data_IF_935524613353
#
_entry.id   IF_935524613353
#
_cell.length_a   1.000
_cell.length_b   1.000
_cell.length_c   1.000
_cell.angle_alpha   90.00
_cell.angle_beta   90.00
_cell.angle_gamma   90.00
#
_symmetry.space_group_name_H-M   'P 1'
#
loop_
_entity.id
_entity.type
_entity.pdbx_description
1 polymer ?
#
# COMPACT_ATOMS: atom_id res chain seq x y z
N UNK A 1 7.91 -20.34 3.78
CA UNK A 1 8.36 -18.82 5.09
C UNK A 1 9.58 -18.04 4.11
N UNK A 2 9.12 -17.57 3.14
CA UNK A 2 9.74 -16.86 2.27
C UNK A 2 9.32 -15.35 1.51
N UNK A 3 10.16 -14.59 1.46
CA UNK A 3 9.04 -12.96 1.05
C UNK A 3 8.26 -13.35 -0.46
N UNK A 4 9.57 -13.73 -1.32
CA UNK A 4 8.52 -14.33 -2.69
C UNK A 4 7.35 -15.39 -2.02
N UNK A 5 7.33 -16.75 -1.58
CA UNK A 5 6.00 -17.34 -1.15
C UNK A 5 4.96 -16.42 -0.61
N UNK A 6 5.26 -15.35 0.23
CA UNK A 6 4.31 -14.05 0.74
C UNK A 6 3.48 -13.33 -0.30
N UNK A 7 4.84 -12.79 -1.51
CA UNK A 7 4.38 -12.20 -2.72
C UNK A 7 3.46 -12.41 -3.19
N UNK A 8 3.82 -13.95 -3.53
CA UNK A 8 2.87 -14.47 -4.40
C UNK A 8 1.63 -14.89 -3.93
N UNK A 9 1.34 -15.31 -2.64
CA UNK A 9 0.43 -15.69 -1.75
C UNK A 9 -0.56 -14.25 -1.87
N UNK A 10 0.02 -13.71 -1.33
CA UNK A 10 -0.61 -11.31 -0.86
C UNK A 10 -0.87 -10.94 -2.38
N UNK A 11 -0.56 -11.40 -3.75
CA UNK A 11 -0.71 -10.85 -4.80
C UNK A 11 -2.15 -11.39 -5.83
N UNK A 12 -2.39 -12.85 -4.92
CA UNK A 12 -3.46 -13.70 -5.30
C UNK A 12 -4.90 -12.29 -5.30
N UNK A 13 -4.78 -12.05 -3.52
CA UNK A 13 -5.73 -11.21 -3.32
C UNK A 13 -5.95 -9.30 -4.07
N UNK A 14 -5.03 -9.34 -4.78
CA UNK A 14 -5.02 -8.25 -5.87
C UNK A 14 -5.65 -8.27 -6.56
N UNK A 15 -5.74 -9.60 -7.59
CA UNK A 15 -6.16 -10.03 -8.51
C UNK A 15 -7.64 -10.63 -8.04
N UNK A 16 -8.34 -10.80 -6.79
CA UNK A 16 -9.08 -10.46 -6.52
C UNK A 16 -10.15 -9.66 -6.21
N UNK A 17 -9.17 -8.44 -5.40
CA UNK A 17 -9.61 -7.65 -5.51
C UNK A 17 -10.31 -6.71 -6.65
N UNK A 18 -9.45 -6.64 -7.56
CA UNK A 18 -9.59 -6.50 -9.16
C UNK A 18 -11.07 -6.89 -9.58
N UNK A 19 -11.01 -8.03 -9.34
CA UNK A 19 -12.29 -8.89 -9.93
C UNK A 19 -13.68 -8.50 -8.99
N UNK A 20 -13.09 -7.61 -7.87
CA UNK A 20 -14.45 -7.52 -6.91
C UNK A 20 -14.84 -5.83 -7.86
N UNK A 21 -13.99 -5.03 -7.87
CA UNK A 21 -14.17 -3.40 -8.91
C UNK A 21 -14.73 -3.97 -9.56
N UNK A 22 -14.42 -4.47 -10.53
CA UNK A 22 -15.26 -5.06 -11.89
C UNK A 22 -16.85 -4.75 -11.56
N UNK A 23 -17.03 -6.21 -10.76
CA UNK A 23 -18.57 -6.64 -10.04
C UNK A 23 -19.32 -5.22 -9.53
N UNK A 24 -18.09 -4.35 -8.45
CA UNK A 24 -19.15 -2.89 -7.60
C UNK A 24 -19.74 -1.95 -8.69
N UNK A 25 -19.57 -1.84 -10.62
CA UNK A 25 -19.82 -1.41 -11.24
C UNK A 25 -21.46 -1.53 -11.51
N UNK A 26 -22.16 -0.15 -10.68
CA UNK A 26 -23.39 0.14 -11.62
C UNK A 26 -24.44 -0.69 -10.45
N UNK A 27 -23.62 -1.37 -8.89
CA UNK A 27 -23.92 -2.44 -8.16
C UNK A 27 -25.33 -3.64 -8.70
N UNK A 28 -24.92 -3.74 -9.93
CA UNK A 28 -25.86 -5.29 -10.20
C UNK A 28 -25.29 -6.28 -9.62
N UNK A 29 -24.44 -6.36 -8.94
CA UNK A 29 -23.46 -7.85 -9.26
C UNK A 29 -23.59 -7.80 -6.89
N UNK A 30 -24.21 -7.31 -6.61
CA UNK A 30 -24.03 -7.74 -4.77
C UNK A 30 -24.02 -9.10 -5.01
N UNK A 31 -24.46 -10.49 -5.32
CA UNK A 31 -24.42 -11.20 -4.36
C UNK A 31 -23.09 -12.12 -4.71
N UNK A 32 -22.28 -11.17 -6.01
CA UNK A 32 -21.31 -11.69 -6.47
C UNK A 32 -19.81 -11.62 -5.65
N UNK A 33 -20.28 -9.81 -5.41
CA UNK A 33 -19.87 -8.99 -4.04
C UNK A 33 -19.17 -9.92 -2.99
N UNK A 34 -20.66 -10.34 -2.54
CA UNK A 34 -21.17 -11.17 -1.16
C UNK A 34 -20.25 -12.29 -0.97
N UNK A 35 -20.39 -12.91 -2.48
CA UNK A 35 -19.04 -14.77 -2.84
C UNK A 35 -17.71 -13.82 -2.45
N UNK A 36 -17.42 -12.99 -3.16
CA UNK A 36 -15.71 -12.66 -3.47
C UNK A 36 -15.64 -12.32 -1.44
N UNK A 37 -16.11 -10.85 -0.70
CA UNK A 37 -16.37 -11.29 0.54
C UNK A 37 -16.18 -12.26 1.63
N UNK A 38 -17.32 -13.40 1.03
CA UNK A 38 -17.13 -14.45 1.96
C UNK A 38 -15.48 -15.33 1.58
N UNK A 39 -15.11 -15.52 0.16
CA UNK A 39 -13.69 -15.89 -0.12
C UNK A 39 -12.65 -15.45 0.60
N UNK A 40 -12.85 -13.92 0.86
CA UNK A 40 -11.67 -13.22 1.45
C UNK A 40 -11.73 -13.60 2.82
N UNK A 41 -12.69 -14.05 3.67
CA UNK A 41 -13.22 -14.15 4.95
C UNK A 41 -12.46 -15.59 5.25
N UNK A 42 -12.55 -16.37 4.52
CA UNK A 42 -12.11 -17.84 4.95
C UNK A 42 -10.50 -18.51 4.38
N UNK A 43 -9.75 -16.82 3.77
CA UNK A 43 -8.27 -17.35 3.72
C UNK A 43 -8.16 -17.89 2.75
N UNK A 44 -7.21 -17.72 1.66
CA UNK A 44 -5.99 -19.02 0.88
C UNK A 44 -5.25 -19.68 1.56
N UNK A 45 -5.66 -20.81 1.15
CA UNK A 45 -4.73 -22.28 1.72
C UNK A 45 -3.34 -21.22 1.88
N UNK A 46 -2.64 -21.10 1.10
CA UNK A 46 -1.15 -20.53 1.18
C UNK A 46 -1.03 -18.92 2.64
N UNK A 47 -1.99 -18.58 2.33
CA UNK A 47 -2.02 -17.40 4.41
C UNK A 47 -2.38 -18.40 5.27
N UNK A 48 -3.30 -19.57 5.69
CA UNK A 48 -3.26 -20.53 6.30
C UNK A 48 -1.58 -21.20 6.66
N UNK A 49 -1.03 -21.54 5.56
CA UNK A 49 0.82 -21.80 5.63
C UNK A 49 1.42 -20.96 6.09
N UNK A 50 1.17 -19.23 5.89
CA UNK A 50 2.18 -18.72 6.21
C UNK A 50 1.65 -17.88 7.57
N UNK A 51 0.89 -18.45 8.24
CA UNK A 51 0.29 -18.33 9.57
C UNK A 51 0.80 -19.22 10.40
N UNK A 52 1.72 -20.53 9.84
CA UNK A 52 2.31 -21.57 10.95
C UNK A 52 3.51 -21.20 10.64
N UNK A 53 3.93 -20.23 10.17
CA UNK A 53 5.74 -19.77 9.73
C UNK A 53 6.15 -19.03 11.39
N UNK A 54 7.63 -19.73 11.94
CA UNK A 54 8.09 -18.85 12.90
C UNK A 54 7.41 -17.39 12.74
N UNK A 55 7.42 -16.98 14.02
CA UNK A 55 6.67 -15.81 14.64
C UNK A 55 7.80 -14.28 13.90
N UNK A 56 9.49 -14.69 14.45
CA UNK A 56 10.50 -13.93 13.65
C UNK A 56 10.27 -13.91 12.18
N UNK A 57 9.60 -14.50 11.51
CA UNK A 57 9.46 -14.69 9.80
C UNK A 57 7.63 -14.11 10.06
N UNK A 58 6.91 -14.25 10.16
CA UNK A 58 5.32 -13.88 10.01
C UNK A 58 5.67 -12.36 10.51
N UNK A 59 6.37 -11.38 11.59
CA UNK A 59 6.63 -10.12 11.56
C UNK A 59 6.71 -9.55 10.67
N UNK A 60 7.62 -9.82 9.32
CA UNK A 60 7.92 -9.59 8.13
C UNK A 60 7.23 -9.25 7.27
N UNK A 61 6.16 -10.32 7.32
CA UNK A 61 4.13 -9.78 6.81
C UNK A 61 3.32 -9.22 7.10
N UNK A 62 3.56 -8.94 8.43
CA UNK A 62 2.72 -8.06 9.25
C UNK A 62 1.77 -6.47 8.28
N UNK A 63 2.94 -5.69 7.54
CA UNK A 63 2.45 -5.20 6.51
C UNK A 63 1.85 -5.36 5.64
N UNK A 64 1.71 -6.50 4.61
CA UNK A 64 1.05 -7.54 3.86
C UNK A 64 0.08 -7.94 4.81
N UNK A 65 -0.03 -8.49 5.73
CA UNK A 65 -1.52 -8.58 6.63
C UNK A 65 -2.58 -7.58 6.79
N UNK A 66 -1.90 -6.04 6.89
CA UNK A 66 -2.48 -5.11 7.48
C UNK A 66 -3.34 -4.80 5.65
N UNK A 67 -2.79 -4.66 4.73
CA UNK A 67 -2.89 -4.20 3.52
C UNK A 67 -4.59 -5.77 3.08
N UNK A 68 -4.07 -7.02 3.11
CA UNK A 68 -5.47 -7.99 3.00
C UNK A 68 -6.38 -6.91 4.04
N UNK A 69 -6.04 -7.02 5.49
CA UNK A 69 -7.25 -6.70 6.47
C UNK A 69 -8.05 -5.62 5.77
N UNK A 70 -7.09 -4.25 5.19
CA UNK A 70 -8.28 -3.18 4.86
C UNK A 70 -8.82 -3.64 3.12
N UNK A 71 -8.18 -4.55 2.19
CA UNK A 71 -9.17 -5.13 1.06
C UNK A 71 -9.84 -5.39 1.24
N UNK A 72 -10.17 -6.81 2.16
CA UNK A 72 -11.04 -7.37 3.21
C UNK A 72 -12.16 -6.46 3.58
N UNK A 73 -11.75 -5.48 4.40
CA UNK A 73 -12.80 -4.36 4.92
C UNK A 73 -13.71 -3.48 3.32
N UNK A 74 -12.83 -3.23 2.82
CA UNK A 74 -13.34 -2.62 1.33
C UNK A 74 -14.27 -3.05 1.08
N UNK A 75 -13.82 -4.51 0.46
CA UNK A 75 -14.53 -5.65 -0.67
C UNK A 75 -16.35 -5.88 0.66
N UNK A 76 -16.12 -6.18 1.62
CA UNK A 76 -16.80 -6.85 2.41
C UNK A 76 -17.96 -5.55 3.29
N UNK A 77 -17.57 -4.39 3.35
CA UNK A 77 -18.32 -2.95 4.04
C UNK A 77 -18.47 -1.84 3.62
N UNK A 78 -17.04 -1.51 1.91
CA UNK A 78 -17.43 -0.42 1.97
C UNK A 78 -17.06 -0.74 0.40
N UNK A 79 -19.03 -1.25 -0.08
CA UNK A 79 -18.96 -1.52 -2.12
C UNK A 79 -19.33 -0.08 -2.68
N UNK A 80 -19.59 1.03 -1.82
CA UNK A 80 -19.09 2.19 -2.52
C UNK A 80 -17.99 2.90 -2.61
N UNK A 81 -16.59 2.55 -1.98
CA UNK A 81 -15.73 3.16 -2.30
C UNK A 81 -14.74 2.22 -3.50
N UNK A 82 -15.23 0.76 -3.20
CA UNK A 82 -14.94 -0.47 -4.55
C UNK A 82 -15.08 0.55 -6.07
N UNK A 83 -16.61 0.91 -5.65
CA UNK A 83 -17.17 1.17 -7.13
C UNK A 83 -16.30 2.40 -7.79
N UNK A 84 -16.47 3.62 -6.25
CA UNK A 84 -15.88 4.73 -7.05
C UNK A 84 -13.96 4.83 -7.28
N UNK A 85 -13.37 4.15 -6.27
CA UNK A 85 -11.98 3.66 -6.76
C UNK A 85 -12.01 3.37 -8.26
N UNK A 86 -12.64 2.10 -8.71
CA UNK A 86 -12.79 1.82 -10.01
C UNK A 86 -13.27 2.72 -11.15
N UNK A 87 -14.53 3.92 -11.19
CA UNK A 87 -14.46 4.82 -11.74
C UNK A 87 -13.36 5.56 -11.95
N UNK A 88 -12.95 6.00 -10.17
CA UNK A 88 -11.90 6.88 -10.39
C UNK A 88 -10.90 6.52 -11.20
N UNK A 89 -10.14 5.39 -10.93
CA UNK A 89 -8.63 4.82 -12.14
C UNK A 89 -9.52 5.10 -13.35
N UNK A 90 -10.02 4.57 -14.37
CA UNK A 90 -10.89 4.68 -15.42
C UNK A 90 -10.69 6.13 -15.74
N UNK A 91 -11.29 7.12 -14.49
CA UNK A 91 -10.89 8.52 -15.32
C UNK A 91 -9.74 9.13 -15.02
N UNK A 92 -8.37 8.09 -15.54
CA UNK A 92 -7.17 8.87 -15.59
C UNK A 92 -6.86 8.59 -16.69
N UNK A 93 -6.24 9.77 -17.62
CA UNK A 93 -5.50 10.00 -18.82
C UNK A 93 -4.53 8.90 -19.24
N UNK A 94 -4.62 8.02 -19.84
CA UNK A 94 -3.60 7.17 -19.70
C UNK A 94 -2.29 7.54 -20.49
N UNK A 95 -2.17 8.41 -21.22
CA UNK A 95 -0.95 9.04 -21.89
C UNK A 95 -0.47 9.77 -20.82
N UNK A 96 -0.98 10.74 -20.08
CA UNK A 96 -0.28 11.00 -19.08
C UNK A 96 -0.12 10.56 -18.07
N UNK A 97 -0.80 9.40 -17.81
CA UNK A 97 -0.16 8.39 -16.48
C UNK A 97 1.18 7.65 -16.61
N UNK A 98 0.87 7.13 -18.06
CA UNK A 98 1.96 7.16 -18.81
C UNK A 98 3.25 7.85 -18.49
N UNK A 99 3.41 9.06 -19.37
CA UNK A 99 4.17 10.34 -18.85
C UNK A 99 4.43 10.16 -17.01
N UNK A 100 3.67 11.05 -16.40
CA UNK A 100 4.01 11.04 -14.71
C UNK A 100 4.94 9.66 -14.63
N UNK A 101 4.12 8.74 -14.57
CA UNK A 101 4.88 6.84 -14.41
C UNK A 101 6.33 7.14 -15.16
N UNK A 102 6.66 7.51 -16.14
CA UNK A 102 8.54 7.55 -16.45
C UNK A 102 8.96 8.78 -16.19
N UNK A 103 8.38 9.69 -15.74
CA UNK A 103 9.16 10.81 -15.28
C UNK A 103 9.42 10.59 -13.83
N UNK A 104 8.58 9.94 -13.35
CA UNK A 104 8.69 9.72 -11.80
C UNK A 104 9.23 8.34 -10.81
N UNK A 105 9.37 7.31 -11.67
CA UNK A 105 9.29 6.05 -11.21
C UNK A 105 10.14 5.10 -12.35
N UNK A 106 10.36 5.44 -13.72
CA UNK A 106 10.65 4.48 -14.53
C UNK A 106 11.78 4.94 -15.53
N UNK A 107 12.47 5.83 -15.20
CA UNK A 107 13.84 6.16 -15.50
C UNK A 107 14.56 5.52 -15.25
N UNK A 108 14.55 3.94 -15.76
CA UNK A 108 15.51 2.57 -16.09
C UNK A 108 16.82 3.62 -16.66
N UNK A 109 17.81 2.98 -15.87
CA UNK A 109 19.09 3.40 -17.01
C UNK A 109 19.40 2.11 -17.52
N UNK A 110 20.14 2.22 -18.93
CA UNK A 110 20.30 1.16 -19.26
C UNK A 110 21.12 0.17 -18.58
N UNK A 111 21.78 0.33 -17.64
CA UNK A 111 22.65 -0.47 -16.83
C UNK A 111 21.99 -0.94 -15.56
N UNK A 112 20.63 -0.54 -15.21
CA UNK A 112 20.26 -1.14 -13.96
C UNK A 112 19.64 -2.46 -14.25
N UNK A 113 19.93 -3.16 -13.07
CA UNK A 113 19.84 -4.93 -13.12
C UNK A 113 17.92 -4.85 -13.43
N UNK A 114 17.68 -6.04 -13.96
CA UNK A 114 16.12 -6.48 -14.18
C UNK A 114 15.23 -5.90 -12.20
N UNK A 115 14.70 -5.42 -12.23
CA UNK A 115 13.88 -5.15 -10.81
C UNK A 115 12.90 -6.48 -10.68
N UNK A 116 13.26 -6.88 -9.85
CA UNK A 116 12.14 -8.30 -10.03
C UNK A 116 10.65 -7.54 -9.82
N UNK A 117 9.42 -8.77 -9.62
CA UNK A 117 8.48 -8.18 -9.59
C UNK A 117 7.10 -7.40 -8.81
N UNK A 118 7.44 -7.84 -7.18
CA UNK A 118 7.35 -7.13 -6.41
C UNK A 118 8.02 -5.79 -6.46
N UNK A 119 9.27 -5.22 -6.94
CA UNK A 119 9.54 -3.46 -6.86
C UNK A 119 9.19 -3.22 -7.86
N UNK A 120 8.59 -3.82 -9.18
CA UNK A 120 8.03 -3.28 -10.36
C UNK A 120 6.64 -3.12 -9.85
N UNK A 121 5.95 -4.01 -9.33
CA UNK A 121 4.11 -3.90 -8.87
C UNK A 121 4.53 -2.33 -7.23
N UNK A 122 5.62 -2.47 -6.74
CA UNK A 122 5.45 -1.69 -5.61
C UNK A 122 5.56 0.15 -6.88
N UNK A 123 6.55 0.22 -7.44
CA UNK A 123 6.80 1.58 -8.43
C UNK A 123 5.53 1.87 -8.94
N UNK A 124 4.78 0.73 -9.36
CA UNK A 124 3.17 1.07 -10.17
C UNK A 124 2.47 1.40 -9.00
N UNK A 125 2.81 0.97 -8.25
CA UNK A 125 0.81 1.28 -7.24
C UNK A 125 1.45 2.28 -6.36
N UNK A 126 2.41 2.79 -6.22
CA UNK A 126 2.91 4.19 -5.28
C UNK A 126 2.82 5.24 -6.79
N UNK A 127 3.68 5.22 -7.71
CA UNK A 127 3.26 5.79 -8.75
C UNK A 127 1.64 6.59 -9.14
N UNK A 128 1.01 5.42 -9.45
CA UNK A 128 -0.23 5.74 -9.74
C UNK A 128 -0.90 6.28 -9.05
N UNK A 129 -0.65 6.34 -7.60
CA UNK A 129 -0.72 6.98 -6.29
C UNK A 129 -0.49 8.35 -6.55
N UNK A 130 0.65 8.79 -6.50
CA UNK A 130 1.24 9.70 -6.77
C UNK A 130 1.15 10.72 -7.89
N UNK A 131 0.71 10.36 -9.25
CA UNK A 131 0.32 10.72 -10.39
C UNK A 131 -1.09 10.94 -11.06
N UNK A 132 -1.94 10.72 -9.50
CA UNK A 132 -3.37 10.23 -9.64
C UNK A 132 -4.27 11.70 -9.88
N UNK A 133 -3.81 13.07 -9.32
CA UNK A 133 -4.95 14.35 -9.75
C UNK A 133 -4.13 14.85 -10.65
N UNK A 134 -2.56 14.58 -11.48
CA UNK A 134 -2.12 15.41 -12.36
C UNK A 134 -2.76 14.60 -14.01
N UNK A 135 -3.50 13.12 -13.52
CA UNK A 135 -3.55 12.31 -14.93
C UNK A 135 -5.04 12.38 -14.72
N UNK A 136 -6.02 12.84 -13.64
CA UNK A 136 -7.13 12.98 -13.67
C UNK A 136 -7.82 13.81 -15.17
N UNK A 137 -8.50 12.62 -15.72
CA UNK A 137 -9.16 13.66 -16.70
C UNK A 137 -11.16 14.22 -16.06
N UNK A 138 -10.59 15.76 -16.80
CA UNK A 138 -11.72 16.71 -16.58
C UNK A 138 -13.14 16.19 -16.83
N UNK A 139 -13.53 15.47 -17.39
CA UNK A 139 -14.12 14.69 -18.29
C UNK A 139 -14.93 13.72 -17.45
N UNK A 140 -14.48 13.08 -16.01
CA UNK A 140 -15.19 12.32 -15.59
C UNK A 140 -16.32 12.48 -15.06
N UNK A 141 -17.35 11.67 -14.75
CA UNK A 141 -18.51 11.86 -14.40
C UNK A 141 -18.47 11.95 -12.97
N UNK A 142 -17.68 11.61 -11.91
CA UNK A 142 -17.20 11.77 -10.54
C UNK A 142 -16.24 13.06 -10.69
N UNK A 143 -16.24 13.75 -9.70
CA UNK A 143 -15.52 14.88 -9.18
C UNK A 143 -14.02 14.33 -8.57
N UNK A 144 -12.83 14.90 -8.89
CA UNK A 144 -11.76 14.92 -8.52
C UNK A 144 -11.97 14.07 -6.87
N UNK A 145 -12.24 15.16 -6.02
CA UNK A 145 -12.16 15.02 -4.57
C UNK A 145 -12.71 13.67 -4.45
N UNK A 146 -13.61 13.25 -4.87
CA UNK A 146 -14.29 12.14 -4.81
C UNK A 146 -13.78 11.09 -5.40
N UNK A 147 -13.07 10.89 -6.13
CA UNK A 147 -12.33 9.94 -6.90
C UNK A 147 -11.42 9.64 -6.08
N UNK A 148 -10.47 10.68 -6.06
CA UNK A 148 -9.27 10.67 -5.51
C UNK A 148 -8.93 10.09 -4.08
N UNK A 149 -10.38 10.56 -3.19
CA UNK A 149 -10.14 9.50 -1.65
C UNK A 149 -10.28 8.12 -1.91
N UNK A 150 -11.44 7.73 -2.67
CA UNK A 150 -11.77 5.97 -2.92
C UNK A 150 -10.29 5.70 -3.47
N UNK A 151 -9.63 6.52 -4.78
CA UNK A 151 -8.62 5.65 -5.63
C UNK A 151 -7.89 5.60 -4.44
N UNK A 152 -7.01 6.69 -3.35
CA UNK A 152 -6.05 6.80 -2.56
C UNK A 152 -6.55 6.11 -1.78
N UNK A 153 -7.39 5.28 -0.95
CA UNK A 153 -7.97 4.59 0.52
C UNK A 153 -7.56 2.99 -0.72
N UNK A 154 -7.83 2.54 -1.76
CA UNK A 154 -7.71 1.18 -2.22
C UNK A 154 -6.32 1.06 -3.02
N UNK A 155 -5.40 2.59 -2.98
CA UNK A 155 -4.02 2.31 -3.86
C UNK A 155 -3.41 1.94 -2.39
N UNK A 156 -3.98 2.82 -1.47
CA UNK A 156 -2.74 2.10 -0.27
C UNK A 156 -3.07 0.50 0.29
N UNK A 157 -4.38 0.11 0.23
CA UNK A 157 -4.25 -0.91 0.98
C UNK A 157 -3.55 -1.60 0.08
N UNK A 158 -3.67 -1.81 -1.49
CA UNK A 158 -2.91 -3.01 -2.69
C UNK A 158 -1.08 -2.34 -2.35
N UNK A 159 -0.57 -1.00 -1.67
CA UNK A 159 0.65 -0.85 -1.48
C UNK A 159 0.93 -1.42 -0.04
N UNK A 160 0.27 -1.62 0.87
CA UNK A 160 0.26 -2.23 2.06
C UNK A 160 0.39 -4.21 1.06
N UNK A 161 -0.70 -4.63 0.75
CA UNK A 161 -0.66 -5.99 0.44
C UNK A 161 0.29 -6.59 0.14
N UNK A 162 0.98 -5.53 -1.10
CA UNK A 162 2.29 -6.25 -1.90
C UNK A 162 3.51 -5.81 -1.36
N UNK A 163 3.07 -5.37 0.52
CA UNK A 163 4.62 -5.30 1.37
C UNK A 163 5.62 -4.12 1.02
N UNK A 164 4.99 -3.22 -0.06
CA UNK A 164 5.84 -2.27 -0.17
C UNK A 164 6.56 -0.93 0.48
N UNK A 165 7.58 -0.77 0.78
CA UNK A 165 8.34 0.42 1.92
C UNK A 165 8.17 1.70 1.39
N UNK A 166 8.07 2.47 2.23
CA UNK A 166 7.48 3.72 2.18
C UNK A 166 8.75 4.71 0.76
N UNK A 167 7.41 5.45 0.23
CA UNK A 167 7.75 6.42 -1.21
C UNK A 167 8.43 5.75 -2.00
N UNK A 168 8.84 6.00 -3.58
CA UNK A 168 9.60 5.31 -4.53
C UNK A 168 10.70 5.82 -4.67
N UNK A 169 10.97 7.38 -3.88
CA UNK A 169 12.18 7.80 -3.55
C UNK A 169 12.12 7.52 -2.44
N UNK A 170 13.43 6.68 -2.25
CA UNK A 170 13.88 6.17 -0.78
C UNK A 170 14.65 7.37 -0.35
N UNK A 171 13.72 7.82 0.85
CA UNK A 171 14.78 7.95 2.20
C UNK A 171 14.08 6.83 3.16
N UNK A 172 15.13 5.60 3.03
CA UNK A 172 14.87 4.96 4.10
C UNK A 172 15.19 5.57 5.35
N UNK A 173 13.58 5.46 6.06
CA UNK A 173 14.19 5.95 7.60
C UNK A 173 15.39 4.61 8.18
N UNK A 174 16.46 5.49 7.78
CA UNK A 174 17.13 4.91 9.17
C UNK A 174 16.28 4.72 10.47
N UNK A 175 16.51 2.88 10.62
CA UNK A 175 15.87 2.56 11.97
C UNK A 175 16.57 3.45 12.81
N UNK A 176 15.79 4.50 13.65
CA UNK A 176 16.42 5.27 14.90
C UNK A 176 16.29 3.95 15.90
N UNK A 177 17.41 3.08 15.85
CA UNK A 177 17.92 2.26 16.66
C UNK A 177 18.63 3.39 17.52
N UNK A 178 17.48 3.76 18.75
CA UNK A 178 18.38 4.52 19.90
C UNK A 178 19.63 3.96 20.40
N UNK A 179 20.63 3.58 19.83
CA UNK A 179 22.00 3.07 20.39
C UNK A 179 22.64 4.58 21.19
N UNK A 180 22.56 4.69 22.64
CA UNK A 180 23.56 5.45 23.27
C UNK A 180 23.72 6.63 23.39
N UNK A 181 23.11 7.82 23.64
CA UNK A 181 23.49 8.91 24.36
C UNK A 181 23.26 8.62 25.88
N UNK A 182 24.46 8.31 27.15
CA UNK A 182 24.48 8.51 28.63
C UNK A 182 24.47 9.54 27.68
N UNK A 183 24.38 10.80 28.42
CA UNK A 183 25.15 12.35 28.87
C UNK A 183 24.28 12.76 30.08
N UNK A 184 25.29 12.01 31.20
CA UNK A 184 25.07 12.74 32.35
C UNK A 184 25.96 13.72 32.69
N UNK A 185 25.28 15.25 32.71
CA UNK A 185 26.05 16.32 33.20
C UNK A 185 25.56 16.77 34.34
N UNK A 186 26.26 16.11 35.46
CA UNK A 186 26.81 16.66 37.04
C UNK A 186 26.10 17.98 36.68
N UNK A 187 25.06 18.33 38.16
CA UNK A 187 25.09 19.35 39.01
C UNK A 187 26.05 19.72 39.27
N UNK A 188 26.83 20.74 39.27
CA UNK A 188 27.83 21.64 39.97
C UNK A 188 26.83 22.50 41.42
N UNK A 189 26.38 21.90 42.70
CA UNK A 189 26.00 23.05 43.39
C UNK A 189 27.83 22.95 43.99
N UNK A 190 27.89 23.98 44.20
CA UNK A 190 29.16 24.68 45.49
C UNK A 190 30.35 25.64 44.13
N UNK A 191 29.98 26.75 44.30
CA UNK A 191 30.15 27.39 45.97
C UNK A 191 30.20 29.19 45.87
N UNK A 192 29.73 30.18 46.64
CA UNK A 192 30.53 30.45 47.92
C UNK A 192 29.58 31.63 48.45
N UNK A 193 29.63 31.24 50.03
CA UNK A 193 30.18 31.62 50.73
C UNK A 193 30.10 33.07 50.97
N UNK A 194 29.79 33.68 52.38
CA UNK A 194 29.95 32.97 53.71
C UNK A 194 29.16 34.52 54.70
N UNK A 195 28.64 34.14 55.87
CA UNK A 195 28.70 35.26 57.03
C UNK A 195 29.43 36.54 57.08
N UNK A 196 28.79 37.54 57.60
CA UNK A 196 29.05 38.18 58.82
C UNK A 196 27.71 38.65 59.31
#
# INVERSE_FOLDING_TARGET
CTPESAFECYDQYRLDFKGAQALAVGGKYQDAIDGKCSALKQKLPCHKQISLCPVTKTANFSRQERGYQALSDIVCNDTQALNDSYIGGLCQDVDKLIECLVERNFRLHEDDPPLNENVRLCRRLQGSLGCYEETFNSSCPVPLESAKTAFAKTQEALILLAGCDGEPNGSAHLSAVPQGLLLGIVALVLTRWTTT
#
